data_IF_082997087852
#
_entry.id   IF_082997087852
#
_cell.length_a   1.000
_cell.length_b   1.000
_cell.length_c   1.000
_cell.angle_alpha   90.00
_cell.angle_beta   90.00
_cell.angle_gamma   90.00
#
_symmetry.space_group_name_H-M   'P 1'
#
loop_
_entity.id
_entity.type
_entity.pdbx_description
1 polymer ?
#
# COMPACT_ATOMS: atom_id res chain seq x y z
N UNK A 1 5.02 39.68 4.09
CA UNK A 1 6.11 39.64 2.55
C UNK A 1 7.33 38.64 2.96
N UNK A 2 7.81 38.75 3.47
CA UNK A 2 9.16 37.43 3.77
C UNK A 2 8.50 36.19 4.23
N UNK A 3 7.39 36.10 4.81
CA UNK A 3 7.00 34.49 5.35
C UNK A 3 6.59 34.12 4.14
N UNK A 4 5.36 34.91 3.21
CA UNK A 4 4.78 34.52 2.29
C UNK A 4 5.14 34.16 1.30
N UNK A 5 6.64 34.92 1.05
CA UNK A 5 7.34 34.40 0.00
C UNK A 5 8.51 33.19 -0.02
N UNK A 6 8.32 32.52 1.26
CA UNK A 6 9.25 31.78 1.83
C UNK A 6 8.22 30.23 1.93
N UNK A 7 6.85 30.38 1.99
CA UNK A 7 5.67 30.00 2.42
C UNK A 7 5.33 29.40 0.68
N UNK A 8 5.61 30.68 -0.31
CA UNK A 8 5.13 30.41 -2.00
C UNK A 8 6.31 29.53 -2.50
N UNK A 9 7.47 29.62 -2.21
CA UNK A 9 8.72 29.25 -2.54
C UNK A 9 8.98 27.34 -2.02
N UNK A 10 8.12 27.38 -0.55
CA UNK A 10 7.94 25.22 -0.52
C UNK A 10 7.06 25.31 -0.88
N UNK A 11 6.07 25.96 -1.20
CA UNK A 11 5.09 25.45 -2.41
C UNK A 11 5.46 24.85 -3.38
N UNK A 12 6.33 25.81 -4.10
CA UNK A 12 6.72 25.85 -5.35
C UNK A 12 7.96 24.56 -5.47
N UNK A 13 8.36 24.14 -4.36
CA UNK A 13 9.25 23.25 -4.40
C UNK A 13 8.49 21.60 -4.15
N UNK A 14 7.96 21.61 -3.22
CA UNK A 14 7.08 20.39 -3.54
C UNK A 14 6.38 19.78 -4.40
N UNK A 15 5.27 21.04 -4.89
CA UNK A 15 4.93 20.63 -6.47
C UNK A 15 5.95 20.06 -7.29
N UNK A 16 7.27 20.85 -7.56
CA UNK A 16 8.01 20.27 -8.26
C UNK A 16 8.63 19.23 -7.80
N UNK A 17 8.82 18.49 -6.93
CA UNK A 17 9.60 17.24 -6.64
C UNK A 17 8.44 16.26 -7.02
N UNK A 18 6.57 16.51 -6.63
CA UNK A 18 5.79 15.61 -7.46
C UNK A 18 5.86 15.29 -8.35
N UNK A 19 5.58 16.89 -9.77
CA UNK A 19 6.47 16.56 -11.29
C UNK A 19 7.49 15.64 -11.28
N UNK A 20 8.60 15.87 -10.94
CA UNK A 20 9.61 15.22 -11.20
C UNK A 20 9.52 13.30 -10.58
N UNK A 21 8.60 13.20 -9.60
CA UNK A 21 8.23 11.19 -9.59
C UNK A 21 7.57 11.42 -10.10
N UNK A 22 6.89 11.94 -10.59
CA UNK A 22 5.76 11.46 -12.04
C UNK A 22 6.87 10.97 -13.02
N UNK A 23 7.65 12.35 -13.74
CA UNK A 23 8.33 11.93 -14.52
C UNK A 23 9.26 10.55 -14.52
N UNK A 24 10.03 10.46 -13.01
CA UNK A 24 10.33 8.97 -12.59
C UNK A 24 9.78 8.01 -12.65
N UNK A 25 8.20 7.87 -12.68
CA UNK A 25 7.87 7.21 -13.37
C UNK A 25 7.50 6.41 -14.38
N UNK A 26 7.21 8.09 -15.56
CA UNK A 26 6.90 7.72 -17.21
C UNK A 26 8.63 6.48 -17.30
N UNK A 27 9.85 7.11 -16.90
CA UNK A 27 11.06 6.50 -16.80
C UNK A 27 11.38 5.23 -16.77
N UNK A 28 10.61 5.18 -15.57
CA UNK A 28 10.61 3.63 -14.73
C UNK A 28 9.78 2.86 -15.31
N UNK A 29 9.19 3.14 -15.96
CA UNK A 29 8.37 2.41 -17.14
C UNK A 29 8.88 1.84 -18.70
N UNK A 30 9.85 2.66 -18.99
CA UNK A 30 10.70 2.35 -20.23
C UNK A 30 11.65 1.05 -19.27
N UNK A 31 12.33 1.90 -18.34
CA UNK A 31 13.51 1.06 -17.64
C UNK A 31 13.17 -0.34 -17.48
N UNK A 32 11.93 -0.37 -17.04
CA UNK A 32 11.29 -1.98 -16.62
C UNK A 32 11.36 -3.27 -17.87
N UNK A 33 11.14 -2.48 -19.10
CA UNK A 33 12.04 -3.17 -20.08
C UNK A 33 13.63 -3.82 -19.83
N UNK A 34 13.82 -3.68 -19.14
CA UNK A 34 15.78 -3.73 -18.99
C UNK A 34 16.19 -4.61 -17.87
N UNK A 35 15.31 -4.18 -16.81
CA UNK A 35 15.85 -4.34 -15.51
C UNK A 35 14.30 -5.26 -14.87
N UNK A 36 14.53 -6.65 -14.57
CA UNK A 36 13.60 -7.76 -14.13
C UNK A 36 13.21 -7.29 -12.75
N UNK A 37 13.04 -6.04 -12.34
CA UNK A 37 12.32 -5.51 -11.26
C UNK A 37 11.16 -5.25 -11.03
N UNK A 38 10.22 -4.63 -10.45
CA UNK A 38 8.97 -4.37 -10.03
C UNK A 38 8.74 -3.12 -9.99
N UNK A 39 7.60 -2.91 -10.81
CA UNK A 39 8.07 -1.42 -10.84
C UNK A 39 7.66 -0.34 -9.47
N UNK A 40 7.14 -0.83 -8.33
CA UNK A 40 7.10 -0.67 -7.31
C UNK A 40 8.14 0.08 -6.34
N UNK A 41 9.41 -1.53 -6.89
CA UNK A 41 10.89 -1.53 -6.22
C UNK A 41 11.90 -0.53 -6.74
N UNK A 42 11.81 0.30 -8.70
CA UNK A 42 12.12 0.66 -9.10
C UNK A 42 12.30 2.30 -8.64
N UNK A 43 10.64 2.59 -8.14
CA UNK A 43 10.51 3.76 -7.45
C UNK A 43 10.46 3.90 -5.74
N UNK A 44 10.82 3.22 -5.28
CA UNK A 44 11.32 3.38 -4.09
C UNK A 44 13.02 3.56 -4.38
N UNK A 45 13.68 2.66 -4.96
CA UNK A 45 15.07 3.03 -5.27
C UNK A 45 15.17 4.75 -5.71
N UNK A 46 14.40 4.89 -6.31
CA UNK A 46 14.24 6.30 -6.96
C UNK A 46 14.57 7.39 -6.07
N UNK A 47 13.11 7.30 -4.73
CA UNK A 47 13.16 8.07 -3.33
C UNK A 47 14.17 8.02 -2.61
N UNK A 48 14.89 6.75 -2.44
CA UNK A 48 16.09 6.29 -2.03
C UNK A 48 17.24 6.80 -2.37
N UNK A 49 17.09 7.18 -3.44
CA UNK A 49 18.76 7.48 -4.37
C UNK A 49 18.37 9.18 -4.09
N UNK A 50 17.35 9.93 -4.28
CA UNK A 50 16.85 11.35 -3.89
C UNK A 50 16.91 11.58 -2.48
N UNK A 51 16.85 11.05 -1.47
CA UNK A 51 16.91 11.31 -0.02
C UNK A 51 18.49 11.19 0.13
N UNK A 52 19.07 9.79 -0.02
CA UNK A 52 20.87 10.60 -0.12
C UNK A 52 21.41 11.19 -0.48
N UNK A 53 20.97 11.81 -1.86
CA UNK A 53 21.48 12.64 -2.41
C UNK A 53 21.17 13.98 -1.72
N UNK A 54 20.28 14.26 -1.42
CA UNK A 54 19.61 15.71 -0.35
C UNK A 54 20.65 15.68 0.77
N UNK A 55 20.56 14.91 1.42
CA UNK A 55 21.18 14.60 2.35
C UNK A 55 23.11 14.93 2.37
N UNK A 56 23.67 13.94 1.37
CA UNK A 56 25.10 14.00 1.11
C UNK A 56 25.63 15.64 0.41
N UNK A 57 24.71 16.01 -0.85
CA UNK A 57 24.89 17.63 -1.16
C UNK A 57 24.08 18.88 -0.37
N UNK A 58 23.76 18.79 0.99
CA UNK A 58 23.22 19.55 1.53
C UNK A 58 23.48 20.98 0.89
N UNK A 59 24.91 21.46 0.73
CA UNK A 59 24.83 22.99 0.05
C UNK A 59 24.79 22.98 -1.20
N UNK A 60 24.59 22.26 -1.73
CA UNK A 60 24.13 22.08 -3.55
C UNK A 60 23.28 22.60 -4.81
N UNK A 61 22.31 22.20 -3.95
CA UNK A 61 20.93 22.18 -4.99
C UNK A 61 19.78 22.99 -4.94
N UNK A 62 19.90 23.97 -3.77
CA UNK A 62 19.17 25.32 -3.59
C UNK A 62 17.78 24.88 -3.17
N UNK A 63 16.55 25.62 -3.86
CA UNK A 63 15.41 25.31 -3.95
C UNK A 63 15.12 23.44 -4.16
N UNK A 64 15.43 23.50 -5.49
CA UNK A 64 15.38 21.75 -5.11
C UNK A 64 15.29 20.83 -4.00
N UNK A 65 16.90 20.60 -3.16
CA UNK A 65 17.06 20.16 -1.75
C UNK A 65 15.88 20.76 -0.76
N UNK A 66 15.83 21.61 -0.79
CA UNK A 66 14.57 22.47 0.17
C UNK A 66 13.03 21.50 -0.32
N UNK A 67 13.12 21.58 -1.46
CA UNK A 67 11.69 20.67 -1.93
C UNK A 67 11.73 19.47 -1.33
N UNK A 68 12.68 18.74 -1.72
CA UNK A 68 13.03 17.11 -1.10
C UNK A 68 12.99 17.17 0.81
N UNK A 69 13.25 17.78 1.33
CA UNK A 69 13.55 18.25 2.51
C UNK A 69 12.25 18.09 2.95
N UNK A 70 11.43 19.33 2.37
CA UNK A 70 9.86 19.61 2.71
C UNK A 70 9.08 17.90 2.29
N UNK A 71 9.41 17.57 1.24
CA UNK A 71 8.79 16.04 1.23
C UNK A 71 8.84 15.31 2.20
N UNK A 72 10.52 14.82 2.73
CA UNK A 72 10.54 14.24 4.11
C UNK A 72 9.74 14.62 5.15
N UNK A 73 9.80 15.71 5.50
CA UNK A 73 8.52 16.86 6.37
C UNK A 73 6.97 16.27 6.28
N UNK A 74 6.78 15.93 5.32
CA UNK A 74 5.16 15.86 5.18
C UNK A 74 4.31 15.22 6.17
N UNK A 75 3.29 16.15 6.96
CA UNK A 75 2.77 15.68 8.02
C UNK A 75 1.82 14.25 7.40
N UNK A 76 2.24 13.08 8.23
CA UNK A 76 1.77 11.60 8.29
C UNK A 76 -0.09 11.54 7.42
N UNK A 77 -0.74 12.71 8.01
CA UNK A 77 -1.82 12.79 7.81
C UNK A 77 -2.57 13.37 6.69
N UNK A 78 -1.57 13.99 5.96
CA UNK A 78 -1.20 14.86 4.39
C UNK A 78 -1.58 13.18 3.62
N UNK A 79 -0.70 12.41 3.78
CA UNK A 79 -0.47 11.25 2.86
C UNK A 79 -1.64 10.81 2.96
N UNK A 80 -2.19 9.70 4.53
CA UNK A 80 -3.32 9.42 4.97
C UNK A 80 -4.44 10.42 3.76
N UNK A 81 -4.80 11.33 3.95
CA UNK A 81 -5.68 11.99 3.74
C UNK A 81 -6.08 12.48 1.84
N UNK A 82 -4.85 12.99 1.50
CA UNK A 82 -4.98 12.95 0.16
C UNK A 82 -4.00 12.00 -0.75
N UNK A 83 -3.11 10.88 -0.79
CA UNK A 83 -2.79 9.95 -1.05
C UNK A 83 -4.28 8.79 -1.22
N UNK A 84 -4.28 8.36 0.04
CA UNK A 84 -4.76 6.78 0.38
C UNK A 84 -5.99 7.08 -0.21
N UNK A 85 -6.84 7.64 0.22
CA UNK A 85 -8.33 7.10 -0.42
C UNK A 85 -8.77 7.49 -2.05
N UNK A 86 -8.11 7.60 -2.82
CA UNK A 86 -7.84 7.62 -4.24
C UNK A 86 -7.14 6.11 -4.70
N UNK A 87 -6.31 5.61 -3.93
CA UNK A 87 -5.20 4.34 -3.59
C UNK A 87 -6.58 3.36 -3.22
N UNK A 88 -7.15 3.27 -2.01
CA UNK A 88 -7.97 2.44 -1.69
C UNK A 88 -9.63 2.41 -2.25
N UNK A 89 -10.01 3.45 -3.01
CA UNK A 89 -11.01 3.18 -3.75
C UNK A 89 -10.74 2.53 -4.87
N UNK A 90 -9.86 3.09 -5.57
CA UNK A 90 -9.06 2.73 -6.92
C UNK A 90 -9.21 1.25 -6.54
N UNK A 91 -8.32 0.02 -5.85
CA UNK A 91 -8.38 -0.88 -5.55
C UNK A 91 -9.38 -1.82 -5.65
N UNK A 92 -10.37 -1.49 -4.34
CA UNK A 92 -12.11 -1.83 -4.59
C UNK A 92 -12.03 -1.93 -5.70
N UNK A 93 -12.91 -0.78 -6.55
CA UNK A 93 -12.98 0.02 -7.61
C UNK A 93 -12.80 -1.23 -8.96
N UNK A 94 -11.60 -1.89 -9.01
CA UNK A 94 -10.85 -2.69 -9.98
C UNK A 94 -11.54 -4.01 -9.43
N UNK A 95 -11.66 -4.39 -8.65
CA UNK A 95 -12.27 -5.70 -8.28
C UNK A 95 -13.69 -6.54 -8.66
N UNK A 96 -13.73 -7.17 -9.49
CA UNK A 96 -15.03 -7.92 -9.89
C UNK A 96 -16.07 -8.62 -9.29
N UNK A 97 -17.13 -8.06 -9.56
CA UNK A 97 -18.37 -7.87 -8.57
C UNK A 97 -18.33 -9.76 -7.80
N UNK A 98 -18.73 -10.60 -8.76
CA UNK A 98 -18.78 -11.60 -8.96
C UNK A 98 -17.50 -12.41 -8.31
N UNK A 99 -16.36 -11.95 -8.08
CA UNK A 99 -15.29 -13.02 -7.86
C UNK A 99 -15.18 -12.20 -6.17
N UNK A 100 -15.46 -11.28 -6.05
CA UNK A 100 -14.78 -10.23 -4.64
C UNK A 100 -16.40 -10.51 -4.05
N UNK A 101 -17.69 -10.77 -4.32
CA UNK A 101 -18.61 -11.10 -3.14
C UNK A 101 -18.21 -13.00 -3.08
N UNK A 102 -17.75 -13.71 -3.77
CA UNK A 102 -17.00 -15.02 -3.37
C UNK A 102 -15.96 -15.24 -2.30
N UNK A 103 -15.35 -14.37 -2.59
CA UNK A 103 -13.46 -14.09 -2.12
C UNK A 103 -13.79 -13.34 -0.49
N UNK A 104 -15.20 -12.43 -0.55
CA UNK A 104 -15.10 -11.80 0.69
C UNK A 104 -14.92 -12.61 2.18
N UNK A 105 -15.42 -13.66 2.45
CA UNK A 105 -15.12 -14.22 3.37
C UNK A 105 -13.86 -14.29 3.63
N UNK A 106 -12.62 -14.98 2.48
CA UNK A 106 -11.28 -15.33 3.02
C UNK A 106 -10.72 -13.52 3.18
N UNK A 107 -11.18 -12.57 2.42
CA UNK A 107 -10.89 -11.45 2.78
C UNK A 107 -10.63 -10.84 4.41
N UNK A 108 -11.96 -11.58 4.81
CA UNK A 108 -12.36 -10.76 6.28
C UNK A 108 -11.27 -11.62 7.29
N UNK A 109 -11.66 -13.17 7.10
CA UNK A 109 -10.94 -13.67 7.76
C UNK A 109 -9.10 -13.50 7.87
N UNK A 110 -8.77 -13.54 6.98
CA UNK A 110 -7.02 -12.54 6.89
C UNK A 110 -7.11 -11.32 6.93
N UNK A 111 -7.91 -10.04 6.61
CA UNK A 111 -8.02 -9.03 7.14
C UNK A 111 -8.04 -8.76 8.47
N UNK A 112 -8.97 -9.58 9.00
CA UNK A 112 -9.22 -9.08 10.69
C UNK A 112 -8.51 -9.82 11.65
N UNK A 113 -8.72 -11.23 11.34
CA UNK A 113 -8.29 -12.16 12.19
C UNK A 113 -6.91 -12.25 12.23
N UNK A 114 -6.13 -12.57 10.87
CA UNK A 114 -4.98 -12.78 10.26
C UNK A 114 -3.88 -11.56 11.20
N UNK A 115 -4.25 -10.42 10.90
CA UNK A 115 -3.88 -9.17 11.23
C UNK A 115 -3.94 -9.28 12.94
N UNK A 116 -4.80 -9.08 13.37
CA UNK A 116 -4.99 -9.58 15.35
C UNK A 116 -4.06 -10.57 15.64
N UNK A 117 -3.91 -11.73 15.03
CA UNK A 117 -2.83 -12.96 15.16
C UNK A 117 -1.47 -12.15 15.16
N UNK A 118 -1.33 -11.93 14.18
CA UNK A 118 0.39 -11.26 13.32
C UNK A 118 0.87 -10.12 14.02
N UNK A 119 -0.17 -8.94 14.88
CA UNK A 119 0.06 -7.97 15.45
C UNK A 119 0.68 -8.52 17.07
N UNK A 120 -0.18 -9.26 17.64
CA UNK A 120 0.56 -10.18 19.03
C UNK A 120 1.27 -11.22 18.89
N UNK A 121 1.88 -11.66 17.73
CA UNK A 121 3.13 -12.54 17.42
C UNK A 121 4.13 -11.80 17.25
N UNK A 122 4.32 -10.54 16.45
CA UNK A 122 5.32 -9.66 16.15
C UNK A 122 5.41 -9.15 17.76
N UNK A 123 4.74 -8.62 18.26
CA UNK A 123 4.82 -7.93 19.49
C UNK A 123 5.38 -9.61 20.75
N UNK A 124 5.22 -10.53 20.38
CA UNK A 124 5.76 -11.32 21.30
C UNK A 124 7.58 -11.65 20.73
N UNK A 125 7.30 -11.58 19.35
CA UNK A 125 8.65 -11.48 18.75
C UNK A 125 9.60 -10.53 19.00
N UNK A 126 8.97 -9.34 19.43
CA UNK A 126 9.87 -7.93 19.61
C UNK A 126 10.36 -8.14 21.13
N UNK A 127 8.94 -8.52 22.03
CA UNK A 127 9.80 -8.80 23.34
C UNK A 127 10.38 -9.27 24.03
N UNK A 128 10.93 -10.65 23.04
CA UNK A 128 11.72 -11.69 23.57
C UNK A 128 13.10 -11.72 22.63
N UNK A 129 12.81 -11.08 21.39
CA UNK A 129 14.64 -11.41 20.93
C UNK A 129 15.05 -9.97 20.26
N UNK A 130 14.12 -9.14 20.17
CA UNK A 130 15.14 -7.38 20.17
C UNK A 130 15.22 -7.16 21.55
N UNK A 131 16.94 -6.92 21.88
CA UNK A 131 17.41 -6.27 22.87
C UNK A 131 17.05 -5.13 23.23
N UNK A 132 15.88 -4.73 23.39
CA UNK A 132 15.91 -2.84 23.43
C UNK A 132 14.67 -2.63 24.85
N UNK A 133 14.36 -3.88 25.66
CA UNK A 133 13.70 -3.61 26.73
C UNK A 133 12.39 -3.28 26.76
N UNK A 134 11.70 -3.27 25.30
CA UNK A 134 10.36 -2.42 25.19
C UNK A 134 8.94 -3.34 26.01
N UNK A 135 8.53 -2.31 26.52
CA UNK A 135 7.31 -2.80 27.22
C UNK A 135 6.11 -3.41 26.49
N UNK A 136 5.35 -4.04 26.57
CA UNK A 136 3.93 -4.59 26.24
C UNK A 136 3.39 -3.80 25.41
N UNK A 137 2.99 -2.77 25.99
CA UNK A 137 2.39 -1.55 24.96
C UNK A 137 3.12 -1.30 24.20
N UNK A 138 4.56 -1.06 24.12
CA UNK A 138 5.50 -0.76 23.09
C UNK A 138 5.37 -1.58 21.98
N UNK A 139 5.45 -3.01 22.36
CA UNK A 139 5.52 -3.99 21.24
C UNK A 139 4.33 -4.74 20.75
N UNK A 140 3.25 -4.02 21.27
CA UNK A 140 1.99 -4.10 20.73
C UNK A 140 1.35 -3.19 19.50
N UNK A 141 2.16 -1.78 20.35
CA UNK A 141 2.23 -0.62 18.99
C UNK A 141 3.28 -0.73 17.88
N UNK A 142 4.17 -1.47 17.63
CA UNK A 142 5.47 -1.58 17.02
C UNK A 142 4.55 -3.11 16.43
N UNK A 143 4.11 -3.94 16.90
CA UNK A 143 2.94 -4.75 15.70
C UNK A 143 2.03 -4.18 15.05
N UNK A 144 1.44 -3.47 15.77
CA UNK A 144 0.59 -2.69 14.95
C UNK A 144 0.53 -1.82 13.77
N UNK A 145 2.41 -1.11 13.93
CA UNK A 145 2.63 -0.57 12.81
C UNK A 145 2.95 -1.41 11.72
N UNK A 146 4.01 -2.87 12.09
CA UNK A 146 4.38 -3.27 10.75
C UNK A 146 3.29 -3.97 10.59
N UNK A 147 1.76 -4.26 10.86
CA UNK A 147 0.88 -4.90 10.59
C UNK A 147 -0.09 -4.88 8.79
N UNK A 148 0.49 -3.70 8.87
CA UNK A 148 -0.20 -3.35 7.64
C UNK A 148 0.71 -3.69 6.40
N UNK A 149 -0.34 -3.53 5.20
CA UNK A 149 0.50 -4.83 4.11
C UNK A 149 0.07 -3.62 2.84
N UNK A 150 0.88 -4.01 1.97
CA UNK A 150 0.78 -3.17 0.55
C UNK A 150 1.07 -4.04 -0.64
N UNK A 151 0.50 -5.29 -1.50
CA UNK A 151 0.68 -6.35 -2.07
C UNK A 151 0.64 -5.67 -3.78
N UNK A 152 0.64 -4.07 -4.05
CA UNK A 152 0.68 -3.41 -5.17
C UNK A 152 1.48 -4.07 -6.34
N UNK A 153 3.19 -4.33 -5.53
CA UNK A 153 4.22 -5.15 -6.48
C UNK A 153 3.26 -6.15 -6.88
N UNK A 154 3.20 -7.35 -5.62
CA UNK A 154 2.70 -8.52 -6.15
C UNK A 154 1.27 -8.87 -7.08
N UNK A 155 0.38 -7.75 -6.95
CA UNK A 155 -1.60 -7.68 -7.60
C UNK A 155 -0.74 -7.81 -8.65
N UNK A 156 0.57 -6.42 -9.39
CA UNK A 156 0.83 -6.08 -10.88
C UNK A 156 1.42 -7.41 -11.26
N UNK A 157 2.51 -7.87 -11.17
CA UNK A 157 2.70 -9.34 -11.38
C UNK A 157 1.94 -10.61 -11.26
N UNK A 158 1.10 -10.51 -10.87
CA UNK A 158 -0.22 -11.71 -10.74
C UNK A 158 -1.18 -11.39 -11.48
N UNK A 159 -1.00 -9.86 -12.49
CA UNK A 159 -2.28 -9.19 -13.38
C UNK A 159 -1.81 -9.85 -14.73
N UNK A 160 -0.51 -9.39 -14.22
CA UNK A 160 0.53 -9.58 -15.92
C UNK A 160 0.86 -11.32 -16.22
N UNK A 161 0.60 -11.91 -15.35
CA UNK A 161 1.04 -13.40 -15.46
C UNK A 161 -0.62 -13.94 -15.52
N UNK A 162 -1.58 -13.24 -15.77
CA UNK A 162 -2.62 -14.01 -15.63
C UNK A 162 -3.49 -15.06 -14.65
N UNK A 163 -2.91 -14.70 -13.71
CA UNK A 163 -3.53 -15.40 -12.22
C UNK A 163 -4.54 -15.37 -12.06
N UNK A 164 -5.13 -16.27 -11.65
CA UNK A 164 -7.09 -16.25 -11.74
C UNK A 164 -7.07 -15.18 -10.53
N UNK A 165 -8.53 -14.30 -11.18
CA UNK A 165 -8.55 -12.99 -10.15
C UNK A 165 -9.26 -13.51 -9.09
N UNK A 166 -9.43 -14.44 -8.76
CA UNK A 166 -9.91 -14.73 -7.07
C UNK A 166 -8.67 -14.78 -6.42
N UNK A 167 -7.42 -15.58 -6.80
CA UNK A 167 -6.26 -15.35 -5.67
C UNK A 167 -6.04 -13.21 -5.79
N UNK A 168 -5.99 -12.99 -6.78
CA UNK A 168 -5.80 -11.14 -6.85
C UNK A 168 -6.54 -10.65 -6.01
N UNK A 169 -8.08 -10.99 -6.23
CA UNK A 169 -8.64 -10.40 -5.46
C UNK A 169 -8.94 -10.24 -3.52
N UNK A 170 -8.46 -11.63 -3.24
CA UNK A 170 -8.07 -12.06 -2.14
C UNK A 170 -7.11 -11.45 -1.31
N UNK A 171 -5.51 -11.33 -2.36
CA UNK A 171 -4.40 -10.79 -1.62
C UNK A 171 -4.50 -9.23 -1.64
N UNK A 172 -5.32 -8.27 -2.90
CA UNK A 172 -5.43 -7.50 -2.80
C UNK A 172 -6.42 -6.99 -1.83
N UNK A 173 -7.51 -7.59 -1.62
CA UNK A 173 -9.17 -7.26 -0.70
C UNK A 173 -8.32 -7.77 0.90
N UNK A 174 -7.54 -8.42 1.19
CA UNK A 174 -6.85 -8.47 2.43
C UNK A 174 -6.23 -6.96 2.95
N UNK A 175 -5.31 -6.87 2.27
CA UNK A 175 -4.41 -5.63 2.41
C UNK A 175 -5.57 -4.97 2.83
N UNK A 176 -6.18 -4.49 1.99
CA UNK A 176 -7.53 -2.95 2.20
C UNK A 176 -7.90 -3.49 3.59
N UNK A 177 -8.24 -4.52 3.97
CA UNK A 177 -8.73 -4.58 5.18
C UNK A 177 -7.17 -4.45 6.54
N UNK A 178 -6.01 -5.08 5.86
CA UNK A 178 -5.27 -5.14 6.75
C UNK A 178 -4.84 -3.81 7.22
N UNK A 179 -4.75 -2.70 6.20
CA UNK A 179 -4.67 -1.49 6.74
C UNK A 179 -5.06 -0.67 7.55
N UNK A 180 -6.68 -1.35 7.35
CA UNK A 180 -8.06 -0.42 7.71
C UNK A 180 -7.65 -1.12 9.86
N UNK A 181 -7.30 -2.62 9.67
CA UNK A 181 -7.27 -3.05 11.18
C UNK A 181 -5.97 -2.68 11.83
N UNK A 182 -4.74 -2.69 11.07
CA UNK A 182 -3.87 -1.87 12.05
C UNK A 182 -4.28 -0.73 12.12
N UNK A 183 -4.56 0.17 11.47
CA UNK A 183 -4.74 1.71 11.78
C UNK A 183 -5.75 1.82 12.99
N UNK A 184 -6.65 0.95 13.26
CA UNK A 184 -7.45 0.59 14.61
C UNK A 184 -7.14 0.20 15.55
N UNK A 185 -5.82 -0.81 15.60
CA UNK A 185 -5.19 -1.16 16.82
C UNK A 185 -3.96 -0.18 17.11
N UNK A 186 -3.40 0.21 15.80
CA UNK A 186 -2.43 1.47 16.30
C UNK A 186 -3.30 2.65 17.20
N UNK A 187 -4.21 2.93 16.70
CA UNK A 187 -4.97 4.24 17.72
C UNK A 187 -5.24 3.48 19.26
N UNK A 188 -5.37 2.19 19.34
CA UNK A 188 -5.66 1.30 20.95
C UNK A 188 -4.68 1.62 20.96
N UNK A 189 -3.29 1.07 20.74
CA UNK A 189 -1.94 0.26 21.09
C UNK A 189 -1.20 1.91 21.40
N UNK A 190 -1.24 3.10 20.72
CA UNK A 190 -0.93 4.25 21.37
C UNK A 190 -1.62 5.32 22.32
N UNK A 191 -2.67 5.11 22.55
CA UNK A 191 -3.83 5.18 23.72
C UNK A 191 -3.04 4.42 25.47
N UNK A 192 -2.83 3.61 25.36
CA UNK A 192 -2.08 2.45 26.09
C UNK A 192 -0.52 2.91 26.66
N UNK A 193 0.16 3.21 25.44
CA UNK A 193 2.00 3.78 25.38
C UNK A 193 1.60 4.56 25.81
N UNK A 194 1.00 5.71 25.66
CA UNK A 194 0.53 7.28 26.40
C UNK A 194 -0.70 7.44 27.92
N UNK A 195 -0.53 6.16 28.35
CA UNK A 195 -1.50 6.21 29.51
C UNK A 195 -2.59 6.65 29.88
N UNK A 196 -3.32 7.06 28.43
CA UNK A 196 -4.75 7.23 28.14
C UNK A 196 -5.69 6.48 28.34
N UNK A 197 -5.17 5.15 28.36
CA UNK A 197 -6.09 3.73 27.72
C UNK A 197 -6.34 2.71 29.16
N UNK A 198 -6.15 3.45 30.11
CA UNK A 198 -6.05 2.65 31.67
C UNK A 198 -6.90 1.62 31.87
N UNK A 199 -8.41 1.64 31.58
CA UNK A 199 -9.78 0.96 31.93
C UNK A 199 -10.01 0.34 30.65
N UNK A 200 -10.52 -0.85 31.07
CA UNK A 200 -10.74 -2.05 30.25
C UNK A 200 -12.28 -1.14 29.28
N UNK A 201 -12.50 -1.04 30.06
CA UNK A 201 -14.12 0.09 29.07
C UNK A 201 -13.88 0.76 28.20
N UNK A 202 -13.04 1.80 27.80
CA UNK A 202 -12.12 3.14 27.50
C UNK A 202 -11.66 2.28 26.72
N UNK A 203 -10.93 0.99 26.24
CA UNK A 203 -9.97 0.01 25.39
C UNK A 203 -11.14 -0.20 24.83
N UNK A 204 -12.62 -0.78 24.95
CA UNK A 204 -13.61 -1.68 24.30
C UNK A 204 -14.21 -0.44 23.43
N UNK A 205 -14.64 1.22 23.92
CA UNK A 205 -14.79 1.83 23.54
C UNK A 205 -14.30 2.58 22.49
N UNK A 206 -13.02 2.81 22.24
CA UNK A 206 -11.60 2.92 21.27
C UNK A 206 -12.22 2.02 20.30
N UNK A 207 -12.18 0.88 20.34
CA UNK A 207 -11.85 -0.34 19.57
C UNK A 207 -12.95 -0.13 19.02
N UNK A 208 -14.57 -0.33 19.58
CA UNK A 208 -15.79 0.08 18.73
C UNK A 208 -15.95 0.99 17.91
N UNK A 209 -15.72 2.25 18.69
CA UNK A 209 -15.46 3.59 17.85
C UNK A 209 -15.02 3.40 16.48
N UNK A 210 -13.31 3.12 16.50
CA UNK A 210 -12.59 2.86 15.05
C UNK A 210 -13.08 1.78 14.46
N UNK A 211 -13.49 0.20 14.93
CA UNK A 211 -13.92 -0.49 14.25
C UNK A 211 -15.73 -0.67 13.40
N UNK A 212 -16.12 -0.24 13.85
CA UNK A 212 -17.60 -0.15 13.63
C UNK A 212 -18.32 1.54 13.12
N UNK A 213 -17.74 2.81 13.58
CA UNK A 213 -18.36 3.93 13.09
C UNK A 213 -17.97 4.13 11.60
N UNK A 214 -16.34 3.63 11.19
CA UNK A 214 -15.26 3.95 9.65
C UNK A 214 -16.32 3.34 8.58
N UNK A 215 -16.55 2.05 8.85
CA UNK A 215 -17.71 1.01 8.40
C UNK A 215 -19.06 1.32 8.28
N UNK A 216 -19.34 2.19 9.29
CA UNK A 216 -20.70 2.36 9.49
C UNK A 216 -20.89 3.49 8.51
N UNK A 217 -20.08 4.58 8.55
CA UNK A 217 -20.10 5.84 7.79
C UNK A 217 -20.08 5.46 6.34
N UNK A 218 -18.53 4.47 6.10
CA UNK A 218 -18.26 4.07 4.64
C UNK A 218 -19.80 3.10 4.01
N UNK A 219 -20.43 2.29 4.53
CA UNK A 219 -21.67 1.54 4.34
C UNK A 219 -22.69 2.80 4.01
N UNK A 220 -22.94 3.83 4.50
CA UNK A 220 -23.80 5.42 4.29
C UNK A 220 -23.45 5.66 3.13
N UNK A 221 -22.34 5.98 2.96
CA UNK A 221 -21.41 6.76 1.77
C UNK A 221 -21.40 5.93 0.35
N UNK A 222 -21.10 4.31 0.41
CA UNK A 222 -21.46 3.55 -0.59
C UNK A 222 -22.61 3.69 -1.17
N UNK A 223 -23.51 3.39 -0.55
CA UNK A 223 -25.28 3.35 -0.08
C UNK A 223 -25.77 4.71 -1.28
N UNK A 224 -25.17 5.64 -0.64
CA UNK A 224 -25.31 6.84 -1.19
C UNK A 224 -24.98 7.21 -2.56
N UNK A 225 -23.72 6.80 -2.91
CA UNK A 225 -22.77 6.72 -4.23
C UNK A 225 -23.80 6.30 -4.78
N UNK A 226 -24.23 4.90 -4.86
CA UNK A 226 -25.51 3.54 -5.61
C UNK A 226 -26.24 4.28 -5.72
N UNK A 227 -26.93 4.96 -4.56
CA UNK A 227 -28.39 5.27 -5.10
C UNK A 227 -27.97 7.10 -5.87
N UNK A 228 -27.33 7.77 -5.82
CA UNK A 228 -26.79 9.16 -6.49
C UNK A 228 -26.51 8.30 -8.04
N UNK A 229 -25.65 7.30 -8.30
CA UNK A 229 -25.93 6.72 -9.48
C UNK A 229 -26.91 6.16 -10.58
N UNK A 230 -27.49 5.69 -10.36
CA UNK A 230 -29.37 5.00 -10.01
C UNK A 230 -29.81 6.41 -10.82
N UNK A 231 -30.32 7.31 -9.52
CA UNK A 231 -30.89 8.77 -9.73
C UNK A 231 -30.36 9.22 -10.93
N UNK A 232 -28.98 9.85 -10.67
CA UNK A 232 -28.65 10.92 -11.74
C UNK A 232 -28.02 10.16 -12.69
N UNK A 233 -28.79 9.52 -14.17
CA UNK A 233 -28.18 8.62 -14.44
C UNK A 233 -28.10 10.00 -16.04
N UNK A 234 -26.81 10.24 -15.93
CA UNK A 234 -26.19 11.15 -16.78
C UNK A 234 -25.99 10.64 -18.39
N UNK A 235 -26.11 10.91 -19.31
CA UNK A 235 -25.40 10.85 -20.77
C UNK A 235 -24.11 10.81 -20.14
N UNK A 236 -22.83 10.36 -19.77
CA UNK A 236 -21.54 9.86 -19.45
C UNK A 236 -21.04 9.91 -18.23
N UNK A 237 -19.49 9.45 -18.12
CA UNK A 237 -18.65 8.98 -17.10
C UNK A 237 -18.37 10.12 -16.11
N UNK A 238 -18.67 11.58 -16.63
CA UNK A 238 -18.17 12.49 -16.05
C UNK A 238 -19.26 12.77 -14.69
N UNK A 239 -20.24 11.91 -14.36
CA UNK A 239 -21.18 12.27 -13.57
C UNK A 239 -20.55 11.22 -12.19
N UNK A 240 -20.56 10.00 -12.60
CA UNK A 240 -20.24 8.82 -12.03
C UNK A 240 -18.66 8.94 -11.42
N UNK A 241 -17.91 9.80 -12.58
CA UNK A 241 -16.28 9.82 -12.12
C UNK A 241 -16.39 10.95 -10.51
N UNK A 242 -17.39 11.96 -10.75
CA UNK A 242 -17.51 12.98 -10.04
C UNK A 242 -17.95 12.27 -8.61
N UNK A 243 -18.51 11.60 -8.37
CA UNK A 243 -19.45 10.97 -7.47
C UNK A 243 -18.58 10.31 -6.77
N UNK A 244 -18.47 9.12 -7.42
CA UNK A 244 -16.87 8.51 -6.70
C UNK A 244 -15.41 9.30 -6.48
N UNK A 245 -15.19 10.11 -6.89
CA UNK A 245 -14.25 11.04 -6.52
C UNK A 245 -14.65 11.64 -5.26
N UNK A 246 -16.13 12.11 -4.89
CA UNK A 246 -16.75 12.89 -4.17
C UNK A 246 -16.83 11.77 -2.89
N UNK A 247 -17.36 10.78 -2.88
CA UNK A 247 -17.50 9.71 -2.05
C UNK A 247 -16.60 9.49 -1.48
N UNK A 248 -15.41 9.30 -2.46
CA UNK A 248 -13.78 8.63 -1.74
C UNK A 248 -13.24 9.45 -0.70
N UNK A 249 -12.92 10.90 -1.27
CA UNK A 249 -12.93 11.44 -0.77
C UNK A 249 -13.42 12.66 0.97
N UNK A 250 -14.44 12.46 0.19
CA UNK A 250 -15.85 13.21 1.15
C UNK A 250 -15.80 11.87 2.48
N UNK A 251 -15.25 10.61 2.12
CA UNK A 251 -16.41 9.86 3.21
C UNK A 251 -15.08 9.31 4.10
N UNK A 252 -13.55 9.74 3.58
CA UNK A 252 -12.35 9.47 4.65
C UNK A 252 -12.69 10.70 5.35
N UNK A 253 -12.56 12.07 4.62
CA UNK A 253 -12.57 13.36 5.59
C UNK A 253 -13.72 13.50 6.53
N UNK A 254 -14.99 12.58 6.22
CA UNK A 254 -15.97 13.20 7.36
C UNK A 254 -15.68 11.99 8.46
N UNK A 255 -14.91 11.04 8.10
CA UNK A 255 -14.56 9.21 9.34
C UNK A 255 -13.41 10.13 10.39
N UNK A 256 -12.19 10.63 9.32
CA UNK A 256 -10.98 11.36 10.52
C UNK A 256 -11.06 12.50 11.01
N UNK A 257 -11.69 13.52 10.21
CA UNK A 257 -11.65 14.82 10.76
C UNK A 257 -12.55 15.42 11.79
N UNK A 258 -13.64 14.73 10.98
CA UNK A 258 -15.19 15.21 11.53
C UNK A 258 -15.80 14.16 12.56
N UNK A 259 -15.52 13.09 12.38
CA UNK A 259 -16.04 11.83 13.04
C UNK A 259 -15.42 11.26 14.14
N UNK A 260 -13.88 11.67 13.87
CA UNK A 260 -12.63 10.83 15.19
C UNK A 260 -12.78 9.51 15.09
N UNK A 261 -12.73 8.80 13.48
CA UNK A 261 -12.86 7.69 13.06
C UNK A 261 -12.18 7.01 12.26
N UNK A 262 -12.41 5.65 11.97
CA UNK A 262 -11.47 5.11 11.46
C UNK A 262 -11.63 5.63 9.50
N UNK A 263 -10.92 6.69 8.58
CA UNK A 263 -10.66 6.99 7.60
C UNK A 263 -10.52 5.75 6.18
N UNK A 264 -9.69 4.90 6.49
CA UNK A 264 -9.18 3.57 5.80
C UNK A 264 -10.18 2.74 5.78
N UNK A 265 -11.01 2.57 6.97
CA UNK A 265 -12.08 1.22 6.97
C UNK A 265 -13.48 2.08 6.84
N UNK A 266 -13.50 3.55 6.23
CA UNK A 266 -14.86 4.14 5.88
C UNK A 266 -14.67 3.70 4.27
N UNK A 267 -13.50 4.46 3.58
CA UNK A 267 -12.87 4.77 1.97
C UNK A 267 -13.25 3.30 1.74
N UNK A 268 -12.56 1.84 2.02
CA UNK A 268 -12.46 0.54 2.02
C UNK A 268 -14.05 0.47 1.77
N UNK A 269 -14.59 0.22 2.90
CA UNK A 269 -16.31 -0.23 3.31
C UNK A 269 -16.97 0.23 2.16
N UNK A 270 -17.04 1.59 1.30
CA UNK A 270 -17.74 2.75 0.65
C UNK A 270 -17.30 2.09 -0.86
N UNK A 271 -16.27 1.65 -1.18
CA UNK A 271 -15.39 0.78 -2.41
C UNK A 271 -15.89 -0.47 -2.18
N UNK A 272 -16.43 -1.46 -1.40
CA UNK A 272 -16.90 -2.70 -1.37
C UNK A 272 -17.85 -2.48 -2.06
N UNK A 273 -18.76 -1.77 -0.80
CA UNK A 273 -20.24 -1.42 -0.98
C UNK A 273 -20.56 -0.98 -2.91
N UNK A 274 -20.06 -0.07 -3.04
CA UNK A 274 -20.14 0.23 -4.40
C UNK A 274 -20.00 -0.95 -5.57
N UNK A 275 -19.03 -1.83 -5.43
CA UNK A 275 -18.12 -2.62 -6.18
C UNK A 275 -19.07 -3.88 -6.49
N UNK A 276 -19.56 -4.06 -4.96
CA UNK A 276 -20.75 -5.07 -4.96
C UNK A 276 -22.44 -4.73 -5.62
N UNK A 277 -22.70 -3.59 -4.90
CA UNK A 277 -24.09 -3.26 -5.69
C UNK A 277 -24.05 -2.52 -6.76
N UNK A 278 -23.36 -1.24 -7.10
CA UNK A 278 -23.14 -0.33 -8.05
C UNK A 278 -23.75 -1.47 -9.55
N UNK A 279 -24.65 -1.23 -10.72
CA UNK A 279 -24.85 -1.39 -12.19
C UNK A 279 -24.12 -0.65 -12.60
N UNK A 280 -22.93 -0.77 -14.02
CA UNK A 280 -22.47 0.09 -14.23
C UNK A 280 -22.99 -0.31 -16.07
N UNK A 281 -22.72 0.55 -16.64
CA UNK A 281 -23.16 0.44 -17.92
C UNK A 281 -21.72 0.27 -18.19
N UNK A 282 -21.35 -0.24 -19.50
CA UNK A 282 -19.94 -0.98 -20.33
C UNK A 282 -19.47 0.48 -20.80
N UNK A 283 -20.04 1.08 -21.07
CA UNK A 283 -18.97 2.33 -21.93
C UNK A 283 -18.98 3.05 -20.89
N UNK A 284 -19.09 3.62 -19.82
CA UNK A 284 -19.10 4.65 -18.79
C UNK A 284 -18.17 3.46 -18.01
N UNK A 285 -17.76 2.01 -18.09
CA UNK A 285 -17.50 1.27 -16.45
C UNK A 285 -15.62 1.51 -17.39
N UNK A 286 -15.60 1.36 -18.92
CA UNK A 286 -14.26 1.33 -19.54
C UNK A 286 -13.46 2.75 -19.28
N UNK A 287 -14.19 3.70 -19.28
CA UNK A 287 -13.66 5.04 -19.45
C UNK A 287 -13.23 4.94 -17.50
N UNK A 288 -14.20 5.11 -16.56
CA UNK A 288 -13.64 4.84 -15.17
C UNK A 288 -12.75 3.98 -14.60
N UNK A 289 -12.54 3.16 -14.94
CA UNK A 289 -11.59 2.28 -15.35
C UNK A 289 -10.28 2.53 -15.48
N UNK A 290 -10.16 3.12 -16.71
CA UNK A 290 -8.89 4.37 -17.38
C UNK A 290 -8.52 4.96 -16.69
N UNK A 291 -9.59 5.63 -16.09
CA UNK A 291 -9.58 6.93 -15.52
C UNK A 291 -8.80 6.50 -13.97
N UNK A 292 -9.50 5.34 -13.06
CA UNK A 292 -8.86 4.98 -11.67
C UNK A 292 -7.58 4.44 -11.66
N UNK A 293 -7.10 3.60 -12.82
CA UNK A 293 -6.25 2.82 -12.96
C UNK A 293 -4.99 3.78 -13.44
N UNK A 294 -5.26 5.19 -14.19
CA UNK A 294 -4.21 6.01 -13.95
C UNK A 294 -4.34 6.77 -12.96
N UNK A 295 -5.40 6.94 -12.07
CA UNK A 295 -4.98 7.73 -10.95
C UNK A 295 -4.13 6.99 -9.87
N UNK A 296 -4.68 5.81 -9.57
CA UNK A 296 -3.90 4.88 -9.21
C UNK A 296 -2.68 4.81 -9.37
N UNK A 297 -2.16 4.69 -10.76
CA UNK A 297 -0.60 4.82 -11.22
C UNK A 297 0.38 5.91 -10.94
N UNK A 298 -0.63 7.14 -11.08
CA UNK A 298 -0.35 8.44 -10.33
C UNK A 298 0.31 8.72 -9.02
N UNK A 299 -0.83 7.47 -8.11
CA UNK A 299 -0.60 8.41 -6.62
C UNK A 299 0.39 7.10 -6.09
N UNK A 300 0.33 5.58 -6.36
CA UNK A 300 1.12 5.08 -6.50
C UNK A 300 3.01 5.42 -6.72
N UNK A 301 2.43 6.23 -7.62
CA UNK A 301 4.10 6.76 -7.88
C UNK A 301 4.69 7.41 -7.44
N UNK A 302 3.90 8.86 -7.03
CA UNK A 302 4.38 9.44 -5.45
C UNK A 302 4.68 9.15 -4.63
N UNK A 303 3.99 8.12 -4.15
CA UNK A 303 3.78 7.52 -2.80
C UNK A 303 4.72 6.67 -2.51
N UNK A 304 5.15 6.08 -3.79
CA UNK A 304 6.56 4.70 -3.41
C UNK A 304 8.02 5.79 -3.59
N UNK A 305 7.73 7.03 -4.03
CA UNK A 305 9.13 7.92 -4.14
C UNK A 305 8.80 8.48 -2.63
N UNK A 306 8.44 9.01 -2.44
CA UNK A 306 7.98 9.53 -1.10
C UNK A 306 8.30 8.74 -0.15
N UNK A 307 8.08 7.61 0.17
CA UNK A 307 8.51 6.46 1.40
C UNK A 307 10.10 6.39 0.73
N UNK A 308 10.64 6.23 0.01
CA UNK A 308 12.13 6.53 -0.12
C UNK A 308 12.34 7.59 0.27
N UNK A 309 12.13 8.75 0.14
CA UNK A 309 12.96 9.84 0.19
C UNK A 309 12.37 9.84 2.09
N UNK A 310 11.78 9.88 2.50
CA UNK A 310 11.33 9.66 3.88
C UNK A 310 12.03 8.25 4.42
N UNK A 311 12.45 7.57 3.98
CA UNK A 311 13.18 6.29 4.63
C UNK A 311 14.60 7.06 4.91
N UNK A 312 15.23 6.92 3.47
CA UNK A 312 16.46 7.54 3.63
C UNK A 312 16.85 8.39 4.44
N UNK A 313 15.90 10.24 4.41
CA UNK A 313 16.42 11.28 4.98
C UNK A 313 16.55 10.56 6.47
N UNK A 314 15.45 9.98 7.05
CA UNK A 314 15.43 9.79 8.78
C UNK A 314 16.41 8.71 8.92
N UNK A 315 16.59 7.78 7.93
CA UNK A 315 17.47 6.91 8.47
C UNK A 315 19.06 7.22 8.50
N UNK A 316 19.19 8.35 7.40
CA UNK A 316 20.56 8.94 7.68
C UNK A 316 20.58 9.66 8.61
N UNK A 317 19.91 10.76 8.98
CA UNK A 317 19.92 11.68 10.02
C UNK A 317 19.96 10.86 11.31
N UNK A 318 19.38 9.79 11.54
CA UNK A 318 19.21 8.57 12.56
C UNK A 318 21.05 8.36 13.18
N UNK A 319 22.01 8.38 12.53
CA UNK A 319 23.26 7.95 13.00
C UNK A 319 23.89 9.18 13.97
N UNK A 320 23.89 10.67 13.86
CA UNK A 320 24.01 11.79 15.02
C UNK A 320 23.20 12.53 15.80
N UNK A 321 21.80 12.16 15.66
CA UNK A 321 20.22 12.88 16.50
C UNK A 321 20.31 12.67 17.66
N UNK A 322 20.80 11.50 18.12
CA UNK A 322 20.35 11.45 19.62
C UNK A 322 21.74 11.46 20.46
N UNK A 323 21.63 11.86 21.70
CA UNK A 323 23.17 12.06 22.75
C UNK A 323 22.86 10.48 23.55
N UNK A 324 23.40 9.04 23.36
CA UNK A 324 24.44 8.17 23.76
C UNK A 324 23.95 6.73 22.95
N UNK A 325 23.38 6.21 24.00
CA UNK A 325 23.15 4.22 22.94
C UNK A 325 21.92 4.26 22.32
N UNK A 326 20.95 4.90 22.08
CA UNK A 326 19.89 5.46 21.32
C UNK A 326 19.72 5.25 20.30
N UNK A 327 21.11 5.68 19.35
CA UNK A 327 20.95 5.83 18.53
C UNK A 327 20.65 4.17 17.29
N UNK A 328 20.99 4.51 15.90
CA UNK A 328 20.86 3.50 15.40
C UNK A 328 22.67 2.57 15.11
N UNK A 329 22.49 1.61 15.87
CA UNK A 329 23.88 0.72 15.55
C UNK A 329 23.54 -0.21 14.44
N UNK A 330 24.92 -0.66 14.36
CA UNK A 330 25.12 -1.97 12.97
C UNK A 330 24.08 -2.84 13.20
N UNK A 331 24.14 -3.40 14.50
CA UNK A 331 23.36 -4.36 14.89
C UNK A 331 22.15 -4.21 14.48
N UNK A 332 21.78 -3.25 14.37
CA UNK A 332 19.73 -2.92 13.97
C UNK A 332 19.46 -3.72 12.90
N UNK A 333 20.90 -2.83 11.76
CA UNK A 333 20.62 -3.64 10.41
C UNK A 333 20.52 -5.36 10.66
N UNK A 334 21.14 -5.66 11.06
CA UNK A 334 20.70 -7.15 11.50
C UNK A 334 19.39 -7.48 11.86
N UNK A 335 19.10 -7.13 13.08
CA UNK A 335 17.68 -6.97 13.37
C UNK A 335 16.50 -6.63 12.40
N UNK A 336 17.21 -6.17 11.74
CA UNK A 336 15.82 -5.80 10.68
C UNK A 336 15.87 -6.79 9.76
N UNK A 337 16.94 -7.12 9.73
CA UNK A 337 16.80 -8.26 8.44
C UNK A 337 16.50 -10.07 9.29
N UNK A 338 16.43 -9.74 10.36
CA UNK A 338 16.16 -10.95 11.27
C UNK A 338 14.46 -10.63 11.64
N UNK A 339 13.82 -9.38 11.84
CA UNK A 339 12.77 -8.93 11.98
C UNK A 339 11.63 -9.23 10.49
N UNK A 340 12.39 -8.65 9.43
CA UNK A 340 11.76 -9.11 7.66
C UNK A 340 11.09 -11.16 7.96
N UNK A 341 12.30 -11.91 8.66
CA UNK A 341 12.49 -12.69 8.36
C UNK A 341 11.45 -13.46 8.99
N UNK A 342 11.43 -13.16 10.53
CA UNK A 342 9.85 -12.97 11.38
C UNK A 342 8.76 -12.80 10.83
N UNK A 343 8.73 -11.83 10.32
CA UNK A 343 7.50 -11.31 9.65
C UNK A 343 6.82 -12.66 8.74
N UNK A 344 7.68 -12.70 7.67
CA UNK A 344 7.41 -13.91 6.57
C UNK A 344 6.96 -15.54 7.60
N UNK A 345 7.58 -15.84 8.93
CA UNK A 345 7.20 -16.85 9.83
C UNK A 345 5.77 -16.62 10.33
N UNK A 346 5.63 -15.31 11.35
CA UNK A 346 4.20 -15.06 11.95
C UNK A 346 3.18 -15.08 10.90
N UNK A 347 3.58 -14.62 9.17
CA UNK A 347 2.60 -14.62 8.50
C UNK A 347 1.97 -16.33 7.69
N UNK A 348 3.25 -17.09 7.96
CA UNK A 348 2.83 -18.77 7.69
C UNK A 348 2.03 -19.15 9.14
N UNK A 349 2.12 -18.97 10.11
CA UNK A 349 1.61 -19.53 11.10
C UNK A 349 0.43 -18.90 11.10
N UNK A 350 -0.26 -17.62 10.95
CA UNK A 350 -1.29 -17.30 10.62
C UNK A 350 -2.15 -17.65 10.11
N UNK A 351 -1.68 -17.87 8.41
CA UNK A 351 -2.49 -18.63 7.09
C UNK A 351 -2.38 -20.23 7.53
N UNK A 352 -1.61 -20.74 8.48
CA UNK A 352 -1.60 -22.06 8.74
C UNK A 352 -2.88 -22.02 9.92
N UNK A 353 -2.47 -21.43 11.07
CA UNK A 353 -3.50 -21.41 11.73
C UNK A 353 -5.22 -21.20 11.29
N UNK A 354 -5.46 -19.88 10.47
CA UNK A 354 -6.52 -19.95 9.42
C UNK A 354 -6.59 -20.88 8.92
N UNK A 355 -5.84 -22.17 8.19
CA UNK A 355 -6.13 -22.84 7.29
C UNK A 355 -7.72 -23.75 7.47
N UNK A 356 -8.14 -24.29 8.27
CA UNK A 356 -9.00 -25.19 8.66
C UNK A 356 -10.36 -24.24 8.17
N UNK A 357 -10.56 -22.95 8.38
CA UNK A 357 -11.47 -22.16 8.10
C UNK A 357 -11.19 -21.58 6.91
N UNK A 358 -10.18 -21.38 5.97
CA UNK A 358 -9.90 -21.30 4.57
C UNK A 358 -10.34 -21.85 3.55
N UNK A 359 -10.06 -23.33 4.35
CA UNK A 359 -10.42 -24.43 3.48
C UNK A 359 -11.73 -24.73 3.45
N UNK A 360 -12.47 -24.83 4.53
CA UNK A 360 -14.08 -24.87 4.65
C UNK A 360 -14.94 -23.95 4.37
N UNK A 361 -14.36 -22.25 4.26
CA UNK A 361 -15.52 -21.54 3.82
C UNK A 361 -15.40 -21.35 2.13
N UNK A 362 -16.26 -20.64 1.78
CA UNK A 362 -16.63 -20.26 0.54
C UNK A 362 -16.24 -22.04 -0.42
N UNK A 363 -15.16 -21.73 -1.54
CA UNK A 363 -14.73 -22.41 -2.41
C UNK A 363 -13.70 -23.24 -2.22
N UNK A 364 -12.85 -23.21 -0.92
CA UNK A 364 -12.07 -23.90 -0.76
C UNK A 364 -10.64 -23.01 -1.15
N UNK A 365 -9.78 -22.73 0.15
CA UNK A 365 -8.68 -22.39 -0.31
C UNK A 365 -7.18 -23.17 -1.20
N UNK A 366 -6.88 -23.00 -1.93
CA UNK A 366 -5.97 -23.61 -2.41
C UNK A 366 -4.51 -23.65 -1.89
N UNK A 367 -3.58 -24.68 -1.66
CA UNK A 367 -2.17 -25.08 -1.04
C UNK A 367 -1.49 -23.52 -1.56
N UNK A 368 -1.49 -23.80 -3.09
CA UNK A 368 -0.47 -22.54 -4.06
C UNK A 368 -1.17 -20.95 -3.45
N UNK A 369 -2.44 -20.72 -3.60
CA UNK A 369 -3.04 -19.75 -3.44
C UNK A 369 -2.49 -19.39 -2.01
N UNK A 370 -2.49 -20.01 -0.69
CA UNK A 370 -1.83 -19.58 0.64
C UNK A 370 -0.04 -19.67 0.55
N UNK A 371 0.32 -20.13 0.16
CA UNK A 371 2.07 -19.90 -0.64
C UNK A 371 1.80 -18.50 -1.08
N UNK A 372 1.47 -18.31 -2.15
CA UNK A 372 1.35 -16.78 -2.67
C UNK A 372 0.90 -15.56 -1.65
N UNK A 373 -0.53 -16.04 -0.88
CA UNK A 373 -0.93 -14.75 -0.15
C UNK A 373 0.13 -14.84 0.96
N UNK A 374 1.13 -15.93 1.71
CA UNK A 374 2.21 -15.68 2.51
C UNK A 374 3.12 -14.58 1.87
N UNK A 375 3.31 -14.79 1.07
CA UNK A 375 4.42 -14.17 0.15
C UNK A 375 4.18 -13.19 0.06
N UNK A 376 2.91 -12.57 -0.57
CA UNK A 376 1.93 -10.73 -0.84
C UNK A 376 2.27 -10.31 0.07
N UNK A 377 2.78 -10.55 1.01
CA UNK A 377 2.11 -9.64 2.64
C UNK A 377 3.46 -8.35 2.72
N UNK A 378 3.87 -7.64 1.58
CA UNK A 378 4.56 -7.05 1.23
C UNK A 378 4.57 -5.85 2.31
N UNK A 379 5.26 -4.61 2.83
CA UNK A 379 4.78 -3.85 3.63
C UNK A 379 4.97 -2.13 2.71
N UNK A 380 3.83 -1.39 3.24
CA UNK A 380 3.66 -0.51 2.27
C UNK A 380 3.45 1.09 3.08
N UNK A 381 2.83 2.00 2.12
CA UNK A 381 3.13 3.55 2.84
C UNK A 381 1.86 3.58 4.63
N UNK A 382 1.17 2.52 4.64
CA UNK A 382 -0.03 2.68 5.32
C UNK A 382 0.65 2.64 6.90
N UNK A 383 1.56 1.63 6.80
CA UNK A 383 2.84 1.02 8.21
C UNK A 383 3.73 2.28 8.33
N UNK A 384 4.24 2.73 6.89
CA UNK A 384 5.50 4.00 7.33
C UNK A 384 4.23 5.33 7.53
N UNK A 385 3.42 5.41 7.24
CA UNK A 385 2.53 6.83 7.78
C UNK A 385 2.91 6.21 9.20
N UNK A 386 2.23 5.01 9.57
CA UNK A 386 1.63 4.99 11.23
C UNK A 386 2.91 4.77 11.92
N UNK A 387 4.09 4.18 11.42
CA UNK A 387 5.67 4.62 12.34
C UNK A 387 6.34 5.94 12.51
N UNK A 388 5.73 6.91 10.85
CA UNK A 388 5.67 8.83 11.21
C UNK A 388 5.04 9.13 12.43
N UNK A 389 3.76 8.72 12.25
CA UNK A 389 2.76 9.62 13.25
C UNK A 389 3.39 8.83 14.72
N UNK A 390 4.00 7.12 15.34
CA UNK A 390 4.71 7.12 16.44
C UNK A 390 5.89 8.22 16.49
N UNK A 391 6.83 8.11 15.45
CA UNK A 391 7.79 9.30 15.65
C UNK A 391 7.47 10.63 15.78
N UNK A 392 6.54 10.80 15.52
CA UNK A 392 6.25 12.66 15.86
C UNK A 392 5.13 12.68 16.84
N UNK A 393 5.23 11.52 17.60
CA UNK A 393 4.42 11.76 19.02
C UNK A 393 5.32 12.24 20.21
N UNK A 394 4.51 13.41 20.40
CA UNK A 394 5.09 13.81 21.60
C UNK A 394 4.50 13.64 22.73
N UNK A 395 3.41 12.43 23.04
CA UNK A 395 3.35 12.17 24.18
C UNK A 395 4.28 10.75 24.33
N UNK A 396 4.71 10.08 23.48
CA UNK A 396 5.43 8.69 23.78
C UNK A 396 6.84 9.67 24.17
N UNK A 397 7.42 8.91 25.41
CA UNK A 397 8.46 9.75 26.27
C UNK A 397 10.38 8.97 25.79
N UNK A 398 9.81 7.88 24.89
CA UNK A 398 11.06 6.93 24.69
C UNK A 398 11.25 7.03 23.09
N UNK A 399 12.24 8.32 23.18
CA UNK A 399 12.42 8.35 21.47
C UNK A 399 13.79 7.35 21.07
N UNK A 400 14.44 6.99 21.54
CA UNK A 400 14.88 5.34 20.79
C UNK A 400 14.16 4.57 20.32
N UNK A 401 12.83 4.06 21.04
CA UNK A 401 11.58 3.40 20.47
C UNK A 401 11.28 4.08 19.53
N UNK A 402 10.82 5.53 19.37
CA UNK A 402 10.20 6.24 18.08
C UNK A 402 10.69 6.19 16.80
N UNK A 403 12.74 6.07 17.15
CA UNK A 403 13.27 5.86 16.04
C UNK A 403 13.52 4.62 15.58
N UNK A 404 13.49 3.87 16.73
CA UNK A 404 13.50 2.28 16.10
C UNK A 404 12.05 1.75 15.25
N UNK A 405 11.37 2.04 16.05
CA UNK A 405 9.77 1.52 15.23
C UNK A 405 10.01 2.30 13.95
N UNK A 406 10.34 3.95 13.03
CA UNK A 406 10.57 4.05 11.92
C UNK A 406 11.77 3.33 11.03
N UNK A 407 12.61 3.08 11.82
CA UNK A 407 13.79 2.73 11.00
C UNK A 407 13.04 0.86 11.25
N UNK A 408 12.84 0.32 11.64
CA UNK A 408 12.45 -1.06 11.32
C UNK A 408 10.94 -1.05 10.30
N UNK A 409 10.55 0.09 10.35
CA UNK A 409 9.35 -0.05 9.20
C UNK A 409 9.74 0.47 7.62
N UNK A 410 10.68 1.58 7.72
CA UNK A 410 11.97 1.64 6.89
C UNK A 410 12.33 0.81 5.96
N UNK A 411 12.94 -0.26 7.09
CA UNK A 411 14.37 -1.22 6.65
C UNK A 411 13.19 -2.50 5.98
N UNK A 412 12.37 -2.94 6.64
CA UNK A 412 10.83 -4.24 6.36
C UNK A 412 10.20 -3.44 5.32
N UNK A 413 9.77 -2.12 4.79
CA UNK A 413 9.25 -1.88 3.49
C UNK A 413 10.60 -2.43 2.16
N UNK A 414 11.61 -1.69 2.51
CA UNK A 414 12.67 -1.99 1.33
C UNK A 414 13.14 -3.35 1.10
N UNK A 415 12.82 -4.33 2.05
CA UNK A 415 13.20 -5.60 2.37
C UNK A 415 11.98 -5.79 1.26
N UNK A 416 10.81 -5.88 1.99
CA UNK A 416 9.67 -6.51 1.25
C UNK A 416 9.73 -6.12 -0.47
N UNK A 417 9.55 -4.94 -0.68
CA UNK A 417 10.03 -4.57 -2.09
C UNK A 417 10.68 -4.66 -3.18
N UNK A 418 11.73 -4.42 -2.26
CA UNK A 418 13.06 -5.35 -3.36
C UNK A 418 13.52 -6.61 -3.61
N UNK A 419 12.96 -7.54 -2.29
CA UNK A 419 13.56 -8.32 -2.05
C UNK A 419 12.30 -9.82 -2.65
N UNK A 420 11.44 -9.24 -1.78
CA UNK A 420 10.12 -10.05 -1.95
C UNK A 420 9.18 -9.74 -3.36
N UNK A 421 9.11 -8.73 -3.39
CA UNK A 421 8.48 -7.86 -4.87
C UNK A 421 9.27 -8.66 -5.88
N UNK A 422 10.44 -8.54 -5.88
CA UNK A 422 11.71 -8.78 -7.09
C UNK A 422 11.09 -10.87 -7.18
N UNK A 423 11.22 -11.66 -6.34
CA UNK A 423 11.14 -12.91 -6.03
C UNK A 423 9.49 -13.27 -6.16
N UNK A 424 8.39 -12.53 -6.46
CA UNK A 424 7.72 -13.15 -6.89
C UNK A 424 7.14 -14.17 -7.69
N UNK A 425 7.65 -13.33 -9.11
CA UNK A 425 7.57 -14.16 -10.62
C UNK A 425 8.64 -15.67 -10.38
N UNK A 426 9.57 -15.57 -10.27
CA UNK A 426 10.30 -17.04 -9.55
C UNK A 426 9.17 -18.00 -8.92
N UNK A 427 8.97 -16.75 -7.90
CA UNK A 427 8.15 -18.28 -7.06
C UNK A 427 6.77 -18.71 -7.63
N UNK A 428 6.15 -18.02 -8.74
CA UNK A 428 5.07 -18.39 -9.10
C UNK A 428 5.31 -19.41 -10.52
N UNK A 429 6.48 -19.46 -10.71
CA UNK A 429 7.13 -20.06 -11.93
C UNK A 429 7.35 -21.27 -11.29
N UNK A 430 7.94 -21.14 -9.98
CA UNK A 430 8.21 -22.97 -9.19
C UNK A 430 6.89 -22.98 -8.74
N UNK A 431 6.11 -22.66 -8.31
CA UNK A 431 4.18 -23.05 -8.01
C UNK A 431 3.64 -23.72 -9.68
N UNK A 432 4.39 -23.94 -10.40
CA UNK A 432 3.83 -23.93 -11.70
C UNK A 432 2.13 -23.32 -11.79
N UNK A 433 2.13 -22.13 -11.05
CA UNK A 433 0.52 -21.10 -11.09
C UNK A 433 1.12 -20.42 -12.83
N UNK A 434 2.15 -20.64 -13.54
CA UNK A 434 2.78 -20.07 -14.72
C UNK A 434 3.39 -20.98 -15.66
N UNK A 435 3.15 -21.32 -16.96
CA UNK A 435 3.77 -21.81 -17.67
C UNK A 435 5.52 -21.37 -18.12
N UNK A 436 6.62 -21.82 -18.19
CA UNK A 436 7.78 -21.70 -18.87
C UNK A 436 7.50 -20.43 -19.63
N UNK A 437 6.48 -20.31 -20.59
CA UNK A 437 6.28 -18.96 -21.52
C UNK A 437 5.92 -17.81 -20.63
N UNK A 438 5.61 -17.79 -19.21
CA UNK A 438 4.59 -16.39 -18.87
C UNK A 438 3.24 -16.52 -19.35
N UNK A 439 2.56 -17.69 -19.56
CA UNK A 439 1.25 -18.42 -19.83
C UNK A 439 0.60 -18.99 -19.15
N UNK A 440 -0.48 -19.06 -18.59
CA UNK A 440 -1.23 -20.31 -17.72
C UNK A 440 -1.64 -21.33 -18.72
N UNK A 441 -1.05 -22.45 -17.69
CA UNK A 441 -1.80 -23.49 -18.29
C UNK A 441 -2.88 -23.62 -18.61
N UNK A 442 -3.53 -23.62 -19.06
CA UNK A 442 -5.78 -23.69 -19.47
C UNK A 442 -6.19 -22.56 -19.94
N UNK A 443 -5.73 -21.53 -20.07
CA UNK A 443 -6.23 -20.33 -21.03
C UNK A 443 -6.49 -20.62 -22.03
N UNK A 444 -7.20 -21.24 -22.48
CA UNK A 444 -8.61 -21.45 -23.83
C UNK A 444 -8.47 -19.70 -24.58
N UNK A 445 -7.44 -19.92 -25.22
CA UNK A 445 -7.99 -18.86 -26.64
C UNK A 445 -9.62 -18.93 -26.64
N UNK A 446 -9.96 -17.70 -26.89
CA UNK A 446 -11.47 -18.00 -27.52
C UNK A 446 -11.09 -18.61 -28.54
N UNK A 447 -12.01 -19.70 -28.85
CA UNK A 447 -12.01 -19.80 -30.18
C UNK A 447 -13.07 -19.04 -30.97
N UNK A 448 -12.59 -17.93 -31.75
CA UNK A 448 -13.61 -17.76 -33.24
C UNK A 448 -14.02 -18.82 -33.43
N UNK A 449 -15.38 -19.36 -34.01
CA UNK A 449 -15.99 -20.09 -34.96
C UNK A 449 -15.75 -20.65 -36.35
N UNK A 450 -14.63 -19.39 -36.69
CA UNK A 450 -13.96 -20.19 -37.59
C UNK A 450 -12.32 -20.79 -37.57
N UNK A 451 -12.46 -22.11 -37.43
CA UNK A 451 -11.05 -22.82 -37.57
C UNK A 451 -9.65 -22.42 -38.00
N UNK A 452 -8.74 -21.46 -38.05
CA UNK A 452 -8.15 -20.97 -38.63
C UNK A 452 -7.24 -20.51 -37.42
N UNK A 453 -6.27 -21.24 -37.11
CA UNK A 453 -4.96 -21.00 -36.03
C UNK A 453 -4.48 -19.69 -36.97
N UNK A 454 -4.72 -18.16 -35.80
CA UNK A 454 -3.87 -17.21 -36.36
C UNK A 454 -2.35 -17.10 -34.84
N UNK A 455 -1.02 -17.81 -35.58
CA UNK A 455 0.25 -18.04 -35.11
C UNK A 455 0.19 -16.36 -35.01
N UNK A 456 0.03 -15.42 -33.98
CA UNK A 456 0.79 -13.81 -33.86
C UNK A 456 2.07 -13.91 -33.77
N UNK A 457 2.62 -14.20 -34.60
CA UNK A 457 4.47 -14.20 -34.14
C UNK A 457 4.59 -12.78 -33.99
N UNK A 458 5.29 -12.55 -33.40
CA UNK A 458 6.49 -11.62 -32.78
C UNK A 458 6.57 -10.65 -34.11
N UNK A 459 6.36 -10.08 -34.35
CA UNK A 459 6.83 -9.01 -35.73
C UNK A 459 6.57 -7.66 -35.14
N UNK A 460 7.06 -6.51 -34.10
CA UNK A 460 6.80 -5.26 -34.01
C UNK A 460 7.60 -4.81 -33.30
N UNK A 461 9.61 -5.27 -34.17
CA UNK A 461 10.34 -4.13 -33.62
C UNK A 461 11.44 -4.52 -34.87
N UNK A 462 11.07 -3.57 -36.34
CA UNK A 462 12.25 -3.33 -36.98
C UNK A 462 11.55 -1.50 -37.42
N UNK A 463 11.34 -0.18 -36.70
CA UNK A 463 11.67 0.95 -37.53
C UNK A 463 12.74 1.14 -38.07
N UNK A 464 13.01 0.61 -39.72
CA UNK A 464 14.01 0.59 -40.15
C UNK A 464 14.02 2.23 -40.72
N UNK A 465 15.34 2.97 -40.11
CA UNK A 465 15.52 4.27 -40.42
C UNK A 465 16.46 4.21 -42.07
N UNK A 466 15.44 4.83 -42.93
CA UNK A 466 16.46 4.96 -44.06
C UNK A 466 16.72 6.47 -44.22
N UNK A 467 17.73 7.19 -45.03
CA UNK A 467 18.19 8.37 -44.84
C UNK A 467 17.13 9.11 -46.53
N UNK A 468 16.48 9.81 -45.96
CA UNK A 468 16.13 10.69 -47.40
C UNK A 468 17.66 11.65 -47.76
N UNK A 469 17.61 11.20 -49.63
CA UNK A 469 18.38 12.46 -49.57
C UNK A 469 18.25 13.65 -50.22
N UNK A 470 19.20 14.60 -49.90
CA UNK A 470 19.21 15.91 -50.17
C UNK A 470 18.72 16.41 -51.74
N UNK A 471 18.25 17.13 -52.26
CA UNK A 471 17.96 17.61 -53.42
C UNK A 471 18.74 18.39 -53.74
N UNK A 472 20.04 18.25 -54.93
CA UNK A 472 20.08 19.35 -55.27
C UNK A 472 21.73 18.93 -55.90
#
# INVERSE_FOLDING_TARGET
MAGDAAAADGAAAVTFVGAVALLLGVVTLKLQMWLPLPYTALLLIWGLVLGICNETFTSGWGVYGEGVTSWRNIPPHFILSVLLPGILFGATFAMPKAVLRRSFPHILLLGVLGVLMGIVLTAVFARYVLPYDWTWHECLLFGSVLSATDPVAVVAVLKELRVPDELTVVVDGEALVDDGVAAVMYIVCTGLVQGNGTTAGAIVRTLCRQSLAGPAIGLAFGLLLVFGIDYWPADGYITELGLTLAASFGAFTLAEDVLQSNGILCVVTCGFVYALLAKREESAAKALESFWSSLEWCLNTLLFVLIGVVVAGRTYEGHDVLPGNDNIDLSDYGFAVLLWLALLVVRTIDVALLWPLLAHTGHGFSIKGALVTIWSGLRGVVGVALALLVFLDPAISNEGYKLRVLFFMGSTVCLTVLVQGSLITPLLKVLQLVDTTGSFPGAQTPSDESGRSVTRSTELTAITLQPKQELR
#
